data_IF_825374797063
#
_entry.id   IF_825374797063
#
_cell.length_a   1.000
_cell.length_b   1.000
_cell.length_c   1.000
_cell.angle_alpha   90.00
_cell.angle_beta   90.00
_cell.angle_gamma   90.00
#
_symmetry.space_group_name_H-M   'P 1'
#
loop_
_entity.id
_entity.type
_entity.pdbx_description
1 polymer ?
#
# COMPACT_ATOMS: atom_id res chain seq x y z
N UNK A 1 9.74 -8.96 -34.03
CA UNK A 1 10.72 -7.56 -33.96
C UNK A 1 10.32 -7.03 -33.20
N UNK A 2 8.92 -6.19 -33.72
CA UNK A 2 7.45 -5.79 -32.61
C UNK A 2 7.35 -6.25 -31.69
N UNK A 3 7.28 -7.85 -31.53
CA UNK A 3 7.04 -7.87 -29.72
C UNK A 3 7.98 -7.82 -28.95
N UNK A 4 9.05 -7.99 -29.21
CA UNK A 4 10.75 -7.89 -28.70
C UNK A 4 10.53 -6.68 -28.09
N UNK A 5 10.37 -5.48 -29.39
CA UNK A 5 10.13 -4.33 -28.76
C UNK A 5 9.42 -3.85 -27.93
N UNK A 6 7.96 -3.88 -28.06
CA UNK A 6 6.78 -3.89 -26.70
C UNK A 6 7.48 -4.58 -25.94
N UNK A 7 8.28 -5.70 -25.36
CA UNK A 7 8.01 -6.36 -24.24
C UNK A 7 9.35 -5.67 -23.48
N UNK A 8 10.69 -4.78 -24.33
CA UNK A 8 11.73 -4.17 -23.96
C UNK A 8 10.50 -2.56 -23.14
N UNK A 9 9.62 -2.24 -23.83
CA UNK A 9 9.27 -1.35 -23.69
C UNK A 9 8.17 -0.97 -22.66
N UNK A 10 7.30 -2.32 -22.29
CA UNK A 10 6.62 -2.67 -20.85
C UNK A 10 7.42 -2.59 -19.86
N UNK A 11 8.66 -3.05 -20.16
CA UNK A 11 9.47 -3.20 -18.46
C UNK A 11 9.68 -1.63 -18.28
N UNK A 12 10.20 -0.51 -19.08
CA UNK A 12 10.26 0.58 -19.07
C UNK A 12 9.12 1.30 -18.66
N UNK A 13 7.97 1.29 -19.65
CA UNK A 13 7.07 2.04 -18.83
C UNK A 13 6.35 1.80 -17.87
N UNK A 14 6.50 0.02 -17.07
CA UNK A 14 6.06 0.18 -16.17
C UNK A 14 6.47 1.15 -14.98
N UNK A 15 7.91 1.50 -14.66
CA UNK A 15 8.51 2.16 -13.78
C UNK A 15 8.00 3.59 -14.32
N UNK A 16 8.11 3.82 -15.44
CA UNK A 16 7.48 5.23 -15.59
C UNK A 16 6.35 6.00 -15.58
N UNK A 17 5.78 5.05 -15.45
CA UNK A 17 3.67 5.00 -15.13
C UNK A 17 3.74 4.95 -13.42
N UNK A 18 4.60 3.96 -12.72
CA UNK A 18 4.57 4.47 -11.26
C UNK A 18 5.49 5.93 -11.05
N UNK A 19 6.28 6.38 -11.69
CA UNK A 19 6.48 7.52 -11.43
C UNK A 19 5.39 8.57 -11.54
N UNK A 20 4.97 8.67 -13.07
CA UNK A 20 3.81 9.86 -13.35
C UNK A 20 2.62 9.68 -11.91
N UNK A 21 1.97 7.98 -11.97
CA UNK A 21 1.27 7.85 -10.87
C UNK A 21 1.68 8.63 -9.94
N UNK A 22 3.02 8.66 -9.31
CA UNK A 22 3.28 9.27 -7.80
C UNK A 22 3.39 10.79 -8.09
N UNK A 23 3.93 11.19 -9.21
CA UNK A 23 3.63 12.78 -9.68
C UNK A 23 2.38 13.49 -9.29
N UNK A 24 1.40 12.44 -10.16
CA UNK A 24 0.21 12.97 -10.17
C UNK A 24 -0.64 12.69 -8.19
N UNK A 25 -0.26 11.93 -8.16
CA UNK A 25 -0.68 11.88 -6.76
C UNK A 25 -0.27 13.03 -5.33
N UNK A 26 1.26 13.34 -5.70
CA UNK A 26 2.03 14.24 -5.28
C UNK A 26 0.97 15.75 -5.52
N UNK A 27 0.70 15.96 -6.95
CA UNK A 27 -0.15 17.39 -7.10
C UNK A 27 -1.38 17.53 -7.36
N UNK A 28 -1.89 16.02 -6.32
CA UNK A 28 -3.38 15.53 -5.88
C UNK A 28 -4.66 15.52 -6.68
N UNK A 29 -3.99 15.32 -8.20
CA UNK A 29 -4.58 14.93 -9.14
C UNK A 29 -4.99 13.43 -8.79
N UNK A 30 -5.42 12.81 -7.86
CA UNK A 30 -6.20 11.40 -7.64
C UNK A 30 -6.42 10.81 -8.53
N UNK A 31 -7.64 11.31 -9.72
CA UNK A 31 -8.22 10.62 -10.63
C UNK A 31 -7.09 9.91 -11.70
N UNK A 32 -6.06 10.60 -12.31
CA UNK A 32 -4.76 10.15 -12.99
C UNK A 32 -4.58 9.65 -12.27
N UNK A 33 -3.84 9.45 -11.17
CA UNK A 33 -3.15 8.83 -10.51
C UNK A 33 -3.44 7.14 -10.15
N UNK A 34 -5.27 7.59 -9.99
CA UNK A 34 -5.54 6.41 -10.08
C UNK A 34 -5.22 5.34 -11.36
N UNK A 35 -6.07 6.13 -12.20
CA UNK A 35 -5.64 5.57 -13.56
C UNK A 35 -4.35 5.15 -14.25
N UNK A 36 -3.05 5.32 -13.94
CA UNK A 36 -1.95 5.07 -13.85
C UNK A 36 -1.18 3.95 -12.99
N UNK A 37 -2.06 4.05 -11.76
CA UNK A 37 -2.06 2.77 -11.16
C UNK A 37 -2.87 1.33 -11.66
N UNK A 38 -3.47 1.56 -12.18
CA UNK A 38 -4.33 0.71 -12.94
C UNK A 38 -3.67 -0.21 -13.84
N UNK A 39 -3.34 1.07 -14.81
CA UNK A 39 -2.19 0.14 -16.35
C UNK A 39 -1.29 -0.60 -15.56
N UNK A 40 -0.23 0.03 -14.45
CA UNK A 40 0.30 -0.60 -13.99
C UNK A 40 0.10 -2.30 -13.47
N UNK A 41 -1.17 -2.18 -12.72
CA UNK A 41 -1.67 -3.11 -12.21
C UNK A 41 -2.44 -4.17 -13.33
N UNK A 42 -2.62 -3.28 -14.54
CA UNK A 42 -3.31 -4.81 -15.17
C UNK A 42 -2.15 -5.79 -16.15
N UNK A 43 -0.97 -4.72 -16.01
CA UNK A 43 0.43 -5.43 -16.64
C UNK A 43 1.11 -6.24 -15.73
N UNK A 44 1.21 -5.77 -14.49
CA UNK A 44 1.86 -6.38 -13.12
C UNK A 44 0.99 -6.38 -12.13
N UNK A 45 0.07 -7.24 -12.08
CA UNK A 45 -0.88 -7.09 -10.70
C UNK A 45 -0.28 -7.53 -9.28
N UNK A 46 0.81 -8.01 -9.18
CA UNK A 46 1.52 -7.69 -8.11
C UNK A 46 2.41 -6.87 -7.61
N UNK A 47 2.52 -6.03 -8.31
CA UNK A 47 3.26 -5.16 -8.48
C UNK A 47 3.47 -3.75 -6.88
N UNK A 48 4.04 -3.98 -5.93
CA UNK A 48 4.04 -3.83 -4.77
C UNK A 48 3.78 -2.35 -5.13
N UNK A 49 4.80 -1.71 -5.20
CA UNK A 49 4.34 -0.16 -4.87
C UNK A 49 3.03 0.81 -5.46
N UNK A 50 2.61 -0.19 -6.79
CA UNK A 50 1.64 0.36 -7.58
C UNK A 50 0.29 -0.22 -6.47
N UNK A 51 0.18 -1.99 -5.76
CA UNK A 51 -0.83 -2.00 -4.73
C UNK A 51 -0.27 -0.93 -3.74
N UNK A 52 0.51 -0.70 -3.16
CA UNK A 52 0.78 0.08 -1.50
C UNK A 52 0.28 1.57 -1.87
N UNK A 53 0.90 1.90 -2.97
CA UNK A 53 0.63 3.79 -3.45
C UNK A 53 -0.91 3.87 -3.88
N UNK A 54 -1.45 3.07 -4.73
CA UNK A 54 -2.59 3.27 -4.68
C UNK A 54 -3.62 3.04 -3.39
N UNK A 55 -3.46 2.22 -2.89
CA UNK A 55 -3.79 1.41 -1.51
C UNK A 55 -3.69 2.77 -0.37
N UNK A 56 -2.93 3.59 -0.42
CA UNK A 56 -2.41 4.78 0.29
C UNK A 56 -3.37 5.86 -0.63
N UNK A 57 -3.57 6.10 -1.75
CA UNK A 57 -4.40 7.25 -2.60
C UNK A 57 -5.92 6.67 -1.88
N UNK A 58 -6.36 5.42 -1.93
CA UNK A 58 -7.88 5.21 -1.38
C UNK A 58 -7.70 5.10 0.20
N UNK A 59 -7.03 5.21 0.96
CA UNK A 59 -7.00 5.86 2.74
C UNK A 59 -7.42 7.50 2.69
N UNK A 60 -6.48 8.45 1.49
CA UNK A 60 -6.61 9.86 1.55
C UNK A 60 -8.13 9.85 1.47
N UNK A 61 -8.97 9.30 0.76
CA UNK A 61 -10.05 9.59 0.35
C UNK A 61 -11.15 8.55 0.86
N UNK A 62 -10.63 7.84 2.25
CA UNK A 62 -11.99 7.38 2.74
C UNK A 62 -12.19 6.07 2.54
N UNK A 63 -11.68 5.58 1.27
CA UNK A 63 -12.43 4.15 0.95
C UNK A 63 -11.16 3.23 1.26
N UNK A 64 -11.09 3.18 2.87
CA UNK A 64 -9.97 1.44 3.69
C UNK A 64 -10.77 0.80 3.26
N UNK A 65 -11.88 -0.15 2.87
CA UNK A 65 -11.95 -0.98 2.36
C UNK A 65 -11.16 -1.89 1.06
N UNK A 66 -11.50 -0.23 -0.05
CA UNK A 66 -10.90 -0.58 -1.17
C UNK A 66 -9.38 -0.67 -1.17
N UNK A 67 -8.87 -0.25 0.05
CA UNK A 67 -7.05 0.06 -0.13
C UNK A 67 -6.84 -1.15 0.62
N UNK A 68 -7.26 -1.93 1.44
CA UNK A 68 -6.90 -2.67 2.27
C UNK A 68 -6.13 -4.05 1.45
N UNK A 69 -7.02 -4.66 0.40
CA UNK A 69 -6.65 -5.63 -0.52
C UNK A 69 -5.36 -5.67 -1.65
N UNK A 70 -5.05 -4.25 -1.43
CA UNK A 70 -4.33 -3.10 -2.03
C UNK A 70 -2.51 -3.28 -1.34
N UNK A 71 -3.08 -2.77 0.17
CA UNK A 71 -2.22 -2.79 1.05
C UNK A 71 -1.73 -4.04 1.46
N UNK A 72 -2.39 -5.38 1.47
CA UNK A 72 -2.35 -6.83 2.17
C UNK A 72 -0.97 -7.61 1.00
N UNK A 73 -1.65 -6.88 -0.49
CA UNK A 73 -0.78 -7.59 -1.18
C UNK A 73 0.37 -6.90 -1.44
N UNK A 74 0.99 -5.54 -1.04
CA UNK A 74 1.94 -5.36 -1.16
C UNK A 74 3.22 -5.46 0.06
N UNK A 75 2.24 -6.13 1.18
CA UNK A 75 3.06 -6.92 2.36
C UNK A 75 3.48 -8.46 2.12
N UNK A 76 2.08 -8.77 1.72
CA UNK A 76 2.57 -10.27 0.73
C UNK A 76 3.60 -10.60 0.29
N UNK A 77 3.99 -9.33 -0.59
CA UNK A 77 4.95 -9.74 -1.96
C UNK A 77 6.24 -9.30 -1.31
N UNK A 78 6.16 -8.33 -0.48
CA UNK A 78 7.63 -8.29 0.03
C UNK A 78 7.36 -7.70 1.70
N UNK A 79 7.11 -8.67 2.58
CA UNK A 79 7.25 -8.71 4.33
C UNK A 79 8.37 -8.12 4.30
N UNK A 80 9.40 -7.85 3.90
CA UNK A 80 10.56 -7.27 4.43
C UNK A 80 10.54 -5.39 4.89
N UNK A 81 9.72 -5.04 4.00
CA UNK A 81 9.82 -3.72 3.81
C UNK A 81 8.85 -3.38 5.04
N UNK A 82 9.53 -2.57 6.40
CA UNK A 82 8.53 -2.13 7.64
C UNK A 82 7.01 -1.76 7.17
N UNK A 83 7.13 -0.35 5.77
CA UNK A 83 6.55 0.58 5.94
C UNK A 83 5.41 -0.04 4.83
N UNK A 84 5.35 -1.56 4.58
CA UNK A 84 3.75 -2.03 3.96
C UNK A 84 3.45 -2.33 5.74
N UNK A 85 3.88 -2.94 6.28
CA UNK A 85 3.22 -3.45 7.28
C UNK A 85 2.62 -2.39 8.10
N UNK A 86 2.87 -0.73 8.25
CA UNK A 86 2.66 0.07 8.56
C UNK A 86 1.31 0.59 7.94
N UNK A 87 1.40 0.43 6.78
CA UNK A 87 0.13 1.00 5.71
C UNK A 87 -1.17 0.25 5.72
N UNK A 88 -0.54 -1.37 6.05
CA UNK A 88 -1.74 -2.23 6.38
C UNK A 88 -2.63 -2.26 7.84
N UNK A 89 -1.43 -1.74 8.42
CA UNK A 89 -1.86 -1.73 9.92
C UNK A 89 -3.22 -0.69 10.01
N UNK A 90 -2.29 0.75 9.39
CA UNK A 90 -3.53 1.95 9.31
C UNK A 90 -4.75 1.68 8.82
N UNK A 91 -4.97 0.89 7.42
CA UNK A 91 -5.45 0.72 6.72
C UNK A 91 -7.06 -0.09 8.08
N UNK A 92 -6.44 -1.29 8.57
CA UNK A 92 -7.33 -1.86 9.02
C UNK A 92 -7.82 -1.26 9.93
N UNK A 93 -6.76 -0.25 10.84
CA UNK A 93 -7.82 0.85 12.19
C UNK A 93 -8.51 1.37 11.70
N UNK A 94 -8.20 2.04 10.39
CA UNK A 94 -9.35 3.08 9.69
C UNK A 94 -10.54 2.17 9.07
N UNK A 95 -10.60 1.16 8.87
CA UNK A 95 -11.75 0.56 8.96
C UNK A 95 -12.57 -0.45 10.27
N UNK A 96 -11.58 0.27 11.51
CA UNK A 96 -12.05 -0.41 12.58
C UNK A 96 -11.87 -1.56 12.29
N UNK A 97 -11.04 -2.77 12.37
CA UNK A 97 -10.74 -3.84 11.89
C UNK A 97 -9.65 -4.25 13.13
N UNK A 98 -9.75 -3.90 14.60
CA UNK A 98 -8.92 -3.44 15.48
C UNK A 98 -8.46 -4.66 15.79
N UNK A 99 -9.43 -6.20 16.00
CA UNK A 99 -8.67 -7.12 16.31
C UNK A 99 -7.86 -7.85 14.96
N UNK A 100 -8.19 -7.59 13.67
CA UNK A 100 -7.00 -7.75 12.82
C UNK A 100 -5.64 -6.83 13.11
N UNK A 101 -5.76 -5.98 13.30
CA UNK A 101 -5.10 -4.66 12.96
C UNK A 101 -3.45 -5.05 14.43
N UNK A 102 -4.18 -5.68 15.77
CA UNK A 102 -3.67 -6.16 16.80
C UNK A 102 -2.53 -7.52 16.50
N UNK A 103 -3.65 -8.52 15.77
CA UNK A 103 -2.47 -9.85 14.66
C UNK A 103 -1.84 -9.58 14.16
N UNK A 104 -2.01 -8.42 13.17
CA UNK A 104 -1.13 -8.20 11.95
C UNK A 104 0.60 -7.06 13.20
N UNK A 105 -0.33 -6.33 13.98
CA UNK A 105 0.84 -6.03 14.90
C UNK A 105 1.92 -7.25 15.59
N UNK A 106 1.07 -7.95 15.86
CA UNK A 106 1.80 -8.98 16.60
C UNK A 106 2.80 -9.89 15.60
N UNK A 107 2.06 -9.98 14.55
CA UNK A 107 3.48 -10.64 13.01
C UNK A 107 4.31 -9.71 13.11
N UNK A 108 4.27 -8.49 13.10
CA UNK A 108 4.97 -7.31 12.92
C UNK A 108 6.53 -7.64 13.57
N UNK A 109 6.06 -8.01 14.75
CA UNK A 109 6.95 -7.97 15.78
C UNK A 109 7.94 -9.46 15.64
N UNK A 110 7.22 -10.49 15.33
CA UNK A 110 7.51 -11.57 14.59
C UNK A 110 8.85 -11.54 13.67
N UNK A 111 8.12 -11.06 12.64
CA UNK A 111 9.19 -10.65 11.50
C UNK A 111 10.08 -9.58 11.57
N UNK A 112 10.48 -8.84 12.60
CA UNK A 112 11.47 -7.97 12.74
C UNK A 112 11.09 -6.18 12.67
N UNK A 113 10.07 -6.02 12.91
CA UNK A 113 9.42 -4.82 13.03
C UNK A 113 10.56 -3.85 13.99
N UNK A 114 10.69 -3.14 13.77
CA UNK A 114 11.84 -2.02 14.90
C UNK A 114 10.75 -1.59 15.80
N UNK A 115 11.56 -1.59 17.11
CA UNK A 115 10.85 -1.22 18.78
C UNK A 115 10.40 -0.28 18.36
N UNK A 116 10.81 1.09 18.07
CA UNK A 116 10.00 2.36 17.26
C UNK A 116 8.93 2.04 16.67
N UNK A 117 8.75 1.64 15.67
CA UNK A 117 7.62 1.24 14.80
C UNK A 117 6.78 0.62 15.88
N UNK A 118 6.82 -0.34 16.61
CA UNK A 118 6.14 -1.46 17.22
C UNK A 118 5.40 -0.47 18.39
N UNK A 119 5.96 0.47 18.75
CA UNK A 119 5.66 1.40 19.89
C UNK A 119 4.93 2.41 19.33
N UNK A 120 4.73 2.76 18.74
CA UNK A 120 3.95 4.09 17.86
C UNK A 120 2.77 3.25 17.09
N UNK A 121 2.83 2.10 16.47
CA UNK A 121 1.50 1.15 16.43
C UNK A 121 0.52 0.86 17.64
N UNK A 122 1.11 0.47 18.65
CA UNK A 122 0.76 0.11 19.81
C UNK A 122 -0.13 1.22 20.28
N UNK A 123 0.46 2.41 20.11
CA UNK A 123 0.04 3.60 20.70
C UNK A 123 -1.08 3.74 19.71
N UNK A 124 -0.97 4.37 18.41
CA UNK A 124 -2.12 4.59 17.18
C UNK A 124 -3.31 3.39 17.77
N UNK A 125 -3.23 1.87 18.06
CA UNK A 125 -3.79 0.85 18.51
C UNK A 125 -5.16 1.53 20.21
N UNK A 126 -3.91 1.93 20.77
CA UNK A 126 -4.69 1.88 22.09
C UNK A 126 -5.46 3.22 22.04
N UNK A 127 -5.15 4.27 21.11
CA UNK A 127 -5.81 5.62 21.12
C UNK A 127 -7.12 4.97 20.17
N UNK A 128 -7.30 4.65 19.51
CA UNK A 128 -8.29 4.27 18.58
C UNK A 128 -9.16 3.46 19.36
N UNK A 129 -8.44 2.70 20.30
CA UNK A 129 -9.67 1.56 20.74
C UNK A 129 -10.24 2.74 22.23
N UNK A 130 -9.56 3.62 22.28
CA UNK A 130 -10.41 4.30 23.71
C UNK A 130 -11.29 5.58 23.11
N UNK A 131 -11.31 5.79 21.70
CA UNK A 131 -12.47 6.63 20.93
C UNK A 131 -13.77 6.01 21.06
N UNK A 132 -13.70 4.75 21.09
CA UNK A 132 -15.22 3.32 20.96
C UNK A 132 -15.89 3.69 22.01
#
# INVERSE_FOLDING_TARGET
MQLAIKTENFVADVAELIQEANRAQNADDLKRAEQLYFQVLDEDPLNPDANHNLGILYLSVNLSKQALPLLRTALEVHPEFEHFWVSYFHGLCYNRQFSEGQAILAAGKENGLSSDTVARLEEILFNALEEM
#
